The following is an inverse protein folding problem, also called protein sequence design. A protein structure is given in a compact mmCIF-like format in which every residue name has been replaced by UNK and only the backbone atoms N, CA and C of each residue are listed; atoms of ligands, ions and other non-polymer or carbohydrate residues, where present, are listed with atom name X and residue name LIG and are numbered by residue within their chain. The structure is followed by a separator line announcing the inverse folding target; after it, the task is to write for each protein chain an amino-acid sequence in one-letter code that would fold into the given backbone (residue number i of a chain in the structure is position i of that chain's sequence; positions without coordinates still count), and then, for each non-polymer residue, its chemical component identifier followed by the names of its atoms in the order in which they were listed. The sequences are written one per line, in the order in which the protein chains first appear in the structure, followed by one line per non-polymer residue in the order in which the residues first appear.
data_IF_095671553463
#
_entry.id   IF_095671553463
#
_cell.length_a   1.000
_cell.length_b   1.000
_cell.length_c   1.000
_cell.angle_alpha   90.00
_cell.angle_beta   90.00
_cell.angle_gamma   90.00
#
_symmetry.space_group_name_H-M   'P 1'
#
loop_
_entity.id
_entity.type
_entity.pdbx_description
1 polymer ?
#
# COMPACT_ATOMS: atom_id res chain seq x y z
N UNK A 1 -20.12 34.42 -14.08
CA UNK A 1 -19.74 33.59 -12.87
C UNK A 1 -19.30 32.40 -13.36
N UNK A 2 -17.90 32.28 -12.68
CA UNK A 2 -16.97 30.73 -12.85
C UNK A 2 -17.61 29.78 -12.92
N UNK A 3 -17.42 29.06 -14.17
CA UNK A 3 -17.78 27.74 -13.81
C UNK A 3 -16.06 27.07 -12.98
N UNK A 4 -16.38 26.02 -11.80
CA UNK A 4 -15.68 25.28 -10.85
C UNK A 4 -14.83 24.68 -11.92
N UNK A 5 -13.98 24.55 -11.62
CA UNK A 5 -12.76 23.18 -12.31
C UNK A 5 -13.09 22.28 -12.40
N UNK A 6 -14.28 21.37 -13.18
CA UNK A 6 -15.10 20.21 -12.86
C UNK A 6 -14.07 19.60 -13.44
N UNK A 7 -13.42 18.33 -13.27
CA UNK A 7 -12.80 17.37 -13.97
C UNK A 7 -13.64 15.83 -13.84
N UNK A 8 -13.77 15.01 -14.97
CA UNK A 8 -14.47 13.69 -14.60
C UNK A 8 -12.91 12.70 -15.10
N UNK A 9 -13.43 11.49 -14.19
CA UNK A 9 -12.79 10.54 -13.57
C UNK A 9 -13.32 9.87 -14.47
N UNK A 10 -12.63 9.12 -15.78
CA UNK A 10 -13.40 7.95 -16.22
C UNK A 10 -13.35 5.96 -15.38
N UNK A 11 -14.22 5.74 -15.72
CA UNK A 11 -14.41 4.23 -14.87
C UNK A 11 -13.83 3.45 -15.73
N UNK A 12 -13.11 2.31 -15.22
CA UNK A 12 -12.30 1.49 -15.73
C UNK A 12 -13.23 0.04 -15.63
N UNK A 13 -13.25 -0.96 -16.52
CA UNK A 13 -13.79 -2.14 -16.22
C UNK A 13 -12.97 -2.94 -16.36
N UNK A 14 -12.92 -3.71 -15.55
CA UNK A 14 -12.05 -5.20 -15.23
C UNK A 14 -12.65 -6.41 -15.13
N UNK A 15 -12.48 -7.00 -16.10
CA UNK A 15 -12.86 -8.19 -16.79
C UNK A 15 -11.89 -9.33 -15.84
N UNK A 16 -11.98 -10.59 -15.26
CA UNK A 16 -11.21 -12.20 -15.33
C UNK A 16 -11.72 -12.63 -16.80
N UNK A 17 -10.76 -12.27 -17.50
CA UNK A 17 -10.55 -13.56 -18.78
C UNK A 17 -10.37 -14.82 -18.16
N UNK A 18 -10.00 -15.39 -17.43
CA UNK A 18 -9.80 -16.68 -17.25
C UNK A 18 -9.87 -16.95 -15.70
N UNK A 19 -11.12 -17.61 -15.66
CA UNK A 19 -11.90 -17.99 -14.41
C UNK A 19 -12.48 -18.98 -14.74
N UNK A 20 -12.15 -20.49 -13.94
CA UNK A 20 -13.19 -21.78 -13.87
C UNK A 20 -14.32 -21.53 -12.76
N UNK A 21 -15.30 -20.33 -13.02
CA UNK A 21 -16.11 -19.69 -12.39
C UNK A 21 -17.22 -20.01 -12.96
N UNK A 22 -18.59 -20.44 -13.11
CA UNK A 22 -19.38 -20.60 -13.64
C UNK A 22 -20.26 -18.99 -14.36
N UNK A 23 -19.44 -18.29 -14.03
CA UNK A 23 -19.79 -16.90 -14.34
C UNK A 23 -18.66 -16.07 -14.21
N UNK A 24 -19.18 -14.71 -15.25
CA UNK A 24 -17.95 -13.58 -15.54
C UNK A 24 -18.07 -12.60 -15.08
N UNK A 25 -16.72 -12.50 -14.33
CA UNK A 25 -16.68 -11.40 -13.18
C UNK A 25 -16.49 -10.08 -13.58
N UNK A 26 -16.84 -8.88 -13.74
CA UNK A 26 -16.66 -7.62 -14.27
C UNK A 26 -16.90 -6.83 -12.93
N UNK A 27 -15.98 -6.20 -13.03
CA UNK A 27 -15.50 -4.99 -11.82
C UNK A 27 -15.24 -3.51 -12.14
N UNK A 28 -16.74 -2.85 -12.23
CA UNK A 28 -16.54 -1.33 -12.85
C UNK A 28 -15.78 -0.02 -11.82
N UNK A 29 -14.87 0.41 -11.79
CA UNK A 29 -14.31 1.27 -10.49
C UNK A 29 -13.47 2.52 -11.39
N UNK A 30 -13.13 3.80 -10.40
CA UNK A 30 -12.75 4.85 -11.07
C UNK A 30 -11.49 3.66 -10.15
N UNK A 31 -10.14 4.58 -10.97
CA UNK A 31 -9.04 4.25 -10.71
C UNK A 31 -8.34 5.15 -9.66
N UNK A 32 -8.77 5.35 -8.86
CA UNK A 32 -8.44 6.13 -7.48
C UNK A 32 -8.70 5.36 -6.24
N UNK A 33 -7.26 5.41 -5.81
CA UNK A 33 -8.07 4.71 -4.25
C UNK A 33 -7.28 5.97 -2.94
N UNK A 34 -8.01 6.52 -2.09
CA UNK A 34 -7.46 7.33 -0.93
C UNK A 34 -6.93 6.97 0.23
N UNK A 35 -5.28 7.01 -0.04
CA UNK A 35 -4.83 6.18 0.72
C UNK A 35 -3.50 6.74 2.12
N UNK A 36 -3.33 6.95 3.15
CA UNK A 36 -2.33 7.42 4.38
C UNK A 36 -1.66 6.87 4.39
N UNK A 37 -1.95 5.20 4.17
CA UNK A 37 -1.20 4.32 4.53
C UNK A 37 -1.39 3.35 3.50
N UNK A 38 -0.63 2.51 3.09
CA UNK A 38 -0.69 1.33 2.23
C UNK A 38 0.43 -0.39 2.81
N UNK A 39 -0.27 -0.95 2.42
CA UNK A 39 1.08 -2.27 2.97
C UNK A 39 1.99 -2.36 1.92
N UNK A 40 3.33 -3.32 2.41
CA UNK A 40 4.27 -3.10 1.81
C UNK A 40 3.93 -3.72 0.51
N UNK A 41 3.20 -4.53 0.15
CA UNK A 41 3.42 -5.57 -0.86
C UNK A 41 2.11 -4.18 -2.36
N UNK A 42 1.57 -3.24 -1.51
CA UNK A 42 1.19 -2.78 -2.47
C UNK A 42 1.86 -1.34 -2.71
N UNK A 43 3.03 -0.71 -2.13
CA UNK A 43 3.95 0.38 -2.01
C UNK A 43 5.11 -0.36 -3.16
N UNK A 44 5.08 -1.94 -3.35
CA UNK A 44 5.99 -2.56 -4.36
C UNK A 44 6.08 -1.73 -5.64
N UNK A 45 7.27 -1.26 -5.89
CA UNK A 45 7.32 -0.81 -7.12
C UNK A 45 7.13 0.81 -7.55
N UNK A 46 6.51 1.50 -6.29
CA UNK A 46 6.17 2.64 -6.37
C UNK A 46 7.87 3.07 -5.79
N UNK A 47 8.01 5.05 -6.32
CA UNK A 47 9.12 5.57 -5.77
C UNK A 47 7.85 6.74 -4.14
N UNK A 48 8.88 6.99 -3.08
CA UNK A 48 7.74 7.91 -2.41
C UNK A 48 9.23 8.57 -2.01
N UNK A 49 9.14 10.38 -1.57
CA UNK A 49 9.70 10.90 -1.12
C UNK A 49 10.35 11.10 0.46
N UNK A 50 9.08 10.75 1.24
CA UNK A 50 9.33 10.21 2.65
C UNK A 50 8.13 9.24 3.21
N UNK A 51 8.67 8.23 3.94
CA UNK A 51 7.86 6.94 4.50
C UNK A 51 8.27 7.08 5.75
N UNK A 52 7.07 6.53 6.45
CA UNK A 52 6.95 6.17 7.97
C UNK A 52 6.49 4.67 7.22
N UNK A 53 7.40 3.78 7.96
CA UNK A 53 7.23 2.41 8.25
C UNK A 53 6.71 2.17 9.45
N UNK A 54 5.86 1.40 9.79
CA UNK A 54 4.73 0.65 11.20
C UNK A 54 5.33 -0.70 11.47
N UNK A 55 5.62 -1.18 12.28
CA UNK A 55 6.24 -2.33 12.44
C UNK A 55 5.62 -3.01 13.66
N UNK A 56 4.14 -3.11 13.89
CA UNK A 56 3.42 -3.79 15.11
C UNK A 56 4.39 -5.32 15.59
N UNK A 57 4.29 -6.07 13.99
CA UNK A 57 5.61 -7.03 14.75
C UNK A 57 6.50 -7.38 14.01
N UNK A 58 7.98 -8.27 14.24
CA UNK A 58 8.89 -8.10 13.69
C UNK A 58 9.00 -8.62 12.49
N UNK A 59 9.19 -8.51 10.69
CA UNK A 59 9.45 -8.27 9.79
C UNK A 59 9.60 -9.95 9.29
N UNK A 60 8.71 -10.59 9.02
CA UNK A 60 9.30 -12.33 8.84
C UNK A 60 9.63 -12.69 7.55
N UNK A 61 10.36 -11.51 6.64
CA UNK A 61 11.42 -11.98 5.63
C UNK A 61 12.17 -10.90 5.52
N UNK A 62 13.34 -11.06 4.97
CA UNK A 62 14.22 -9.77 4.40
C UNK A 62 13.81 -9.28 3.47
N UNK A 63 12.87 -9.84 2.29
CA UNK A 63 12.67 -9.60 1.29
C UNK A 63 11.29 -8.24 1.31
N UNK A 64 10.63 -8.50 2.77
CA UNK A 64 9.72 -7.36 2.96
C UNK A 64 10.01 -5.87 3.56
N UNK A 65 11.62 -6.69 4.24
CA UNK A 65 12.16 -4.67 4.93
C UNK A 65 12.72 -4.42 3.74
N UNK A 66 13.48 -5.25 2.93
CA UNK A 66 13.88 -4.47 1.29
C UNK A 66 12.64 -3.35 0.86
N UNK A 67 11.76 -4.03 0.17
CA UNK A 67 11.10 -3.82 -0.03
C UNK A 67 10.11 -2.58 0.36
N UNK A 68 9.97 -2.26 2.03
CA UNK A 68 10.12 -0.92 2.48
C UNK A 68 10.95 -0.08 2.21
N UNK A 69 12.11 -0.46 2.40
CA UNK A 69 13.49 0.48 2.14
C UNK A 69 13.79 1.42 0.86
N UNK A 70 13.67 0.14 -0.05
CA UNK A 70 14.31 0.13 -1.45
C UNK A 70 13.43 1.76 -1.81
N UNK A 71 12.24 2.28 -1.77
CA UNK A 71 11.48 3.09 -2.18
C UNK A 71 11.94 4.50 -1.64
N UNK A 72 13.13 4.80 -1.39
CA UNK A 72 13.51 5.95 -0.66
C UNK A 72 14.81 5.85 -0.81
N UNK A 73 15.44 7.11 -1.69
CA UNK A 73 16.92 7.80 -1.84
C UNK A 73 17.57 8.00 -1.07
N UNK A 74 17.07 8.41 0.39
CA UNK A 74 18.13 9.17 1.44
C UNK A 74 17.56 8.51 3.05
N UNK A 75 18.60 8.68 3.78
CA UNK A 75 18.20 7.88 4.55
C UNK A 75 17.26 8.60 5.90
N UNK A 76 17.28 10.08 5.55
CA UNK A 76 16.34 10.98 6.39
C UNK A 76 15.48 11.09 5.92
N UNK A 77 14.42 10.15 4.81
CA UNK A 77 13.51 10.23 4.13
C UNK A 77 12.95 9.00 4.77
N UNK A 78 13.17 7.81 5.64
CA UNK A 78 12.77 6.68 6.21
C UNK A 78 12.23 7.44 7.97
N UNK A 79 11.08 7.16 8.45
CA UNK A 79 11.02 6.63 10.25
C UNK A 79 10.34 5.58 10.32
N UNK A 80 11.08 4.90 10.88
CA UNK A 80 10.92 3.46 10.94
C UNK A 80 10.16 3.50 12.72
N UNK A 81 8.36 2.96 13.30
CA UNK A 81 7.84 2.60 14.64
C UNK A 81 7.83 1.54 15.02
N UNK A 82 8.79 0.86 15.59
CA UNK A 82 8.36 -0.72 16.08
C UNK A 82 7.42 -0.42 17.47
N UNK A 83 6.36 -1.17 17.86
CA UNK A 83 5.74 -1.61 18.55
C UNK A 83 6.72 -2.54 19.69
N UNK A 84 6.81 -2.18 20.74
CA UNK A 84 7.43 -3.46 21.37
C UNK A 84 6.15 -4.05 22.14
N UNK A 85 5.98 -5.75 21.65
CA UNK A 85 5.07 -6.18 22.41
C UNK A 85 6.06 -7.24 23.38
N UNK A 86 5.19 -7.39 24.55
CA UNK A 86 6.08 -8.17 25.86
C UNK A 86 5.83 -9.67 25.75
N UNK A 87 5.21 -10.25 24.55
CA UNK A 87 5.18 -11.47 24.56
C UNK A 87 4.84 -11.94 23.10
N UNK A 88 6.10 -12.81 23.31
CA UNK A 88 6.65 -14.22 21.68
C UNK A 88 5.04 -14.11 21.39
N UNK A 89 5.13 -14.24 19.62
CA UNK A 89 4.08 -14.99 18.82
C UNK A 89 2.90 -14.70 18.75
N UNK A 90 1.95 -14.05 17.95
CA UNK A 90 1.07 -14.39 17.29
C UNK A 90 1.07 -13.81 15.97
N UNK A 91 1.16 -14.61 14.61
CA UNK A 91 0.79 -14.25 13.29
C UNK A 91 0.02 -13.92 13.16
N UNK A 92 -0.42 -12.57 13.13
CA UNK A 92 -1.54 -11.86 12.32
C UNK A 92 -0.81 -11.31 11.04
N UNK A 93 -1.66 -11.55 9.71
CA UNK A 93 -1.55 -11.35 8.41
C UNK A 93 -0.88 -9.83 8.63
N UNK A 94 0.29 -9.98 7.69
CA UNK A 94 0.83 -8.96 6.69
C UNK A 94 0.20 -7.36 6.50
N UNK A 95 -0.44 -6.71 7.63
CA UNK A 95 -0.86 -5.26 8.10
C UNK A 95 0.79 -4.84 8.27
N UNK A 96 1.60 -4.20 7.07
CA UNK A 96 2.83 -3.68 7.18
C UNK A 96 2.50 -1.91 6.76
N UNK A 97 2.14 -1.07 7.64
CA UNK A 97 1.58 0.21 6.67
C UNK A 97 2.95 1.03 6.31
N UNK A 98 3.23 1.33 4.97
CA UNK A 98 3.83 2.50 4.83
C UNK A 98 2.74 3.52 4.92
N UNK A 99 3.17 4.72 5.94
CA UNK A 99 2.40 5.47 6.50
C UNK A 99 3.34 6.64 5.63
N UNK A 100 2.61 7.31 4.23
CA UNK A 100 3.72 8.52 3.69
C UNK A 100 2.99 9.55 4.56
N UNK A 101 4.08 10.12 5.49
CA UNK A 101 3.82 11.07 6.32
C UNK A 101 4.48 12.45 5.31
N UNK A 102 3.86 13.22 5.14
CA UNK A 102 4.00 14.39 4.71
C UNK A 102 5.23 15.27 5.06
#
# INVERSE_FOLDING_TARGET
VKKENEAFIPRVDLRSNETDLPFNMNRRQFPVIPVFAMTINKSQGQNFQKVGIYLPAPVFSYSQLYVALSPTRRKESFKILLKETSSEGILVADIFYVIKIW
#
